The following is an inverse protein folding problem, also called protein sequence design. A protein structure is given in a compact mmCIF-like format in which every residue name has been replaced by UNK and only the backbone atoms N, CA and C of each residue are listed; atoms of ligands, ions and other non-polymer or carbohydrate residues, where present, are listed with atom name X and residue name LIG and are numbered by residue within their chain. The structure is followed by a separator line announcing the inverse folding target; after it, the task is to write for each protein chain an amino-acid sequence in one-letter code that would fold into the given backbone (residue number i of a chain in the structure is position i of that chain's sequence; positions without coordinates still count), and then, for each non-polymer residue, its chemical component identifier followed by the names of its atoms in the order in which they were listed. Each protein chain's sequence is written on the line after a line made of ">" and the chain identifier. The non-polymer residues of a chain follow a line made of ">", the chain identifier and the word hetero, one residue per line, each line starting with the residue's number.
data_IF_280133889652
#
_entry.id   IF_280133889652
#
_cell.length_a   1.000
_cell.length_b   1.000
_cell.length_c   1.000
_cell.angle_alpha   90.00
_cell.angle_beta   90.00
_cell.angle_gamma   90.00
#
_symmetry.space_group_name_H-M   'P 1'
#
loop_
_entity.id
_entity.type
_entity.pdbx_description
1 polymer ?
#
# COMPACT_ATOMS: atom_id res chain seq x y z
N UNK A 1 -60.85 45.59 25.31
CA UNK A 1 -60.68 44.37 24.36
C UNK A 1 -58.76 44.81 24.53
N UNK A 2 -58.11 43.60 25.12
CA UNK A 2 -56.26 43.82 25.22
C UNK A 2 -55.80 43.02 24.24
N UNK A 3 -55.62 43.59 23.03
CA UNK A 3 -54.69 42.61 21.88
C UNK A 3 -52.99 42.36 22.48
N UNK A 4 -53.04 41.10 23.16
CA UNK A 4 -51.62 40.81 23.67
C UNK A 4 -50.79 40.14 22.51
N UNK A 5 -49.46 40.70 21.92
CA UNK A 5 -48.79 40.63 20.74
C UNK A 5 -48.15 39.89 21.08
N UNK A 6 -48.02 38.55 20.53
CA UNK A 6 -47.29 37.00 20.43
C UNK A 6 -45.62 37.94 19.89
N UNK A 7 -44.39 37.50 20.44
CA UNK A 7 -43.41 38.01 20.24
C UNK A 7 -42.74 36.59 19.59
N UNK A 8 -42.66 36.29 18.32
CA UNK A 8 -41.68 35.21 18.14
C UNK A 8 -40.30 35.27 17.80
N UNK A 9 -39.25 34.71 19.20
CA UNK A 9 -38.48 34.58 18.69
C UNK A 9 -37.43 33.55 18.13
N UNK A 10 -37.36 33.86 16.88
CA UNK A 10 -36.55 32.83 15.99
C UNK A 10 -34.92 32.75 16.73
N UNK A 11 -34.90 31.24 16.85
CA UNK A 11 -33.63 30.78 17.46
C UNK A 11 -32.89 30.10 15.80
N UNK A 12 -32.51 30.83 15.25
CA UNK A 12 -31.00 30.90 14.31
C UNK A 12 -29.89 29.58 14.53
N UNK A 13 -30.36 28.96 14.93
CA UNK A 13 -29.20 27.34 14.76
C UNK A 13 -27.86 27.79 13.68
N UNK A 14 -27.18 28.09 14.52
CA UNK A 14 -25.77 27.89 13.52
C UNK A 14 -25.05 26.49 13.90
N UNK A 15 -25.10 26.06 12.62
CA UNK A 15 -24.48 24.63 12.84
C UNK A 15 -23.29 25.10 12.84
N UNK A 16 -22.38 24.95 13.93
CA UNK A 16 -20.62 25.08 13.70
C UNK A 16 -20.54 23.67 12.84
N UNK A 17 -20.58 23.48 11.07
CA UNK A 17 -19.00 22.05 11.34
C UNK A 17 -18.01 22.08 11.49
N UNK A 18 -17.45 21.53 12.56
CA UNK A 18 -16.42 21.50 12.90
C UNK A 18 -16.05 20.74 11.87
N UNK A 19 -14.92 21.69 11.23
CA UNK A 19 -13.72 20.61 9.94
C UNK A 19 -12.76 20.50 10.89
N UNK A 20 -12.88 18.90 10.99
CA UNK A 20 -11.79 17.94 11.65
C UNK A 20 -10.52 18.43 10.08
N UNK A 21 -9.87 19.16 10.86
CA UNK A 21 -8.22 18.96 10.50
C UNK A 21 -7.74 17.56 10.20
N UNK A 22 -7.63 16.29 9.22
CA UNK A 22 -6.91 15.82 9.37
C UNK A 22 -6.08 15.65 10.29
N UNK A 23 -5.63 15.05 11.18
CA UNK A 23 -4.55 14.87 12.15
C UNK A 23 -3.16 14.18 11.05
N UNK A 24 -2.13 15.50 11.27
CA UNK A 24 -1.28 15.58 10.55
C UNK A 24 0.03 14.41 10.70
N UNK A 25 -0.16 13.87 9.67
CA UNK A 25 0.33 12.09 9.93
C UNK A 25 2.03 12.46 10.73
N UNK A 26 2.05 11.78 11.71
CA UNK A 26 3.82 11.83 12.18
C UNK A 26 4.90 10.94 11.11
N UNK A 27 5.84 11.29 10.92
CA UNK A 27 6.93 10.36 10.03
C UNK A 27 7.85 10.45 10.80
N UNK A 28 8.46 8.92 10.55
CA UNK A 28 9.94 8.27 10.83
C UNK A 28 10.98 8.77 10.23
N UNK A 29 10.99 9.98 9.51
CA UNK A 29 12.11 10.24 8.89
C UNK A 29 11.90 11.24 8.18
N UNK A 30 12.61 12.16 7.51
CA UNK A 30 12.56 13.53 7.31
C UNK A 30 11.60 13.53 5.89
N UNK A 31 10.49 14.38 5.65
CA UNK A 31 9.73 14.65 4.32
C UNK A 31 9.25 15.48 4.77
N UNK A 32 7.59 15.08 4.02
CA UNK A 32 6.23 15.68 3.99
C UNK A 32 5.32 15.09 4.24
N UNK A 33 4.02 15.62 5.35
CA UNK A 33 3.27 15.74 5.57
C UNK A 33 1.74 16.02 4.70
N UNK A 34 0.79 15.90 3.74
CA UNK A 34 0.23 16.41 3.59
C UNK A 34 -0.84 15.61 3.08
N UNK A 35 -2.31 15.82 2.31
CA UNK A 35 -3.42 15.52 2.42
C UNK A 35 -3.60 15.46 1.17
N UNK A 36 -3.86 14.22 0.17
CA UNK A 36 -5.23 13.93 -1.20
C UNK A 36 -6.34 13.38 -0.95
N UNK A 37 -6.88 13.73 -2.25
CA UNK A 37 -8.62 13.45 -1.72
C UNK A 37 -8.97 13.61 -0.50
N UNK A 38 -8.65 13.93 0.28
CA UNK A 38 -9.05 14.44 2.17
C UNK A 38 -8.59 13.46 2.80
N UNK A 39 -7.42 12.57 2.13
CA UNK A 39 -6.73 11.59 2.98
C UNK A 39 -5.08 11.84 3.28
N UNK A 40 -5.22 11.68 4.51
CA UNK A 40 -3.39 11.92 4.89
C UNK A 40 -2.73 11.06 3.76
N UNK A 41 -1.04 11.55 3.30
CA UNK A 41 -0.90 10.81 2.48
C UNK A 41 0.94 11.57 2.96
N UNK A 42 2.34 10.66 2.80
CA UNK A 42 3.57 11.10 3.71
C UNK A 42 4.28 11.09 1.80
N UNK A 43 5.36 11.72 2.20
CA UNK A 43 6.66 11.13 1.54
C UNK A 43 7.81 11.31 2.56
N UNK A 44 8.62 10.29 2.22
CA UNK A 44 9.82 10.96 3.00
C UNK A 44 10.77 10.81 1.90
N UNK A 45 11.68 12.18 2.15
CA UNK A 45 12.64 12.58 0.67
C UNK A 45 14.08 12.49 1.00
N UNK A 46 14.70 11.83 0.23
CA UNK A 46 16.27 11.59 0.27
C UNK A 46 16.97 12.93 0.72
N UNK A 47 17.94 13.28 0.91
CA UNK A 47 18.62 14.63 1.00
C UNK A 47 18.83 15.00 0.19
N UNK A 48 18.83 16.57 -0.47
CA UNK A 48 18.38 17.19 -1.53
C UNK A 48 19.91 16.76 -2.48
N UNK A 49 20.80 16.70 -2.22
CA UNK A 49 22.20 16.18 -3.12
C UNK A 49 21.88 14.82 -3.71
N UNK A 50 21.00 14.20 -3.18
CA UNK A 50 20.74 12.89 -3.38
C UNK A 50 19.82 12.48 -4.36
N UNK A 51 18.50 13.77 -4.46
CA UNK A 51 17.62 13.60 -5.18
C UNK A 51 17.88 13.80 -7.11
N UNK A 52 17.03 13.77 -7.79
CA UNK A 52 16.93 13.31 -8.72
C UNK A 52 16.05 14.00 -9.87
N UNK A 53 15.60 13.76 -11.19
CA UNK A 53 14.58 14.30 -11.89
C UNK A 53 14.42 13.73 -13.08
N UNK A 54 13.55 12.64 -13.02
CA UNK A 54 12.34 12.40 -12.29
C UNK A 54 13.02 12.29 -10.92
N UNK A 55 12.60 12.09 -9.73
CA UNK A 55 12.56 11.67 -8.74
C UNK A 55 12.01 9.93 -8.25
N UNK A 56 13.16 9.12 -8.61
CA UNK A 56 12.63 7.80 -8.42
C UNK A 56 12.21 7.62 -7.00
N UNK A 57 11.31 6.28 -6.98
CA UNK A 57 9.96 6.08 -5.54
C UNK A 57 9.65 5.12 -5.27
N UNK A 58 9.10 4.59 -4.11
CA UNK A 58 8.48 3.84 -3.70
C UNK A 58 7.04 4.23 -3.44
N UNK A 59 6.01 3.28 -3.37
CA UNK A 59 4.73 3.42 -2.77
C UNK A 59 4.64 2.36 -1.87
N UNK A 60 4.47 2.78 -0.68
CA UNK A 60 4.54 1.94 0.73
C UNK A 60 2.96 1.72 1.14
N UNK A 61 2.88 0.63 1.51
CA UNK A 61 1.17 -0.24 2.16
C UNK A 61 1.68 -0.67 3.05
N UNK A 62 0.72 -1.00 4.27
CA UNK A 62 0.13 -0.08 4.90
C UNK A 62 0.63 1.09 5.51
N UNK A 63 -0.62 2.38 4.89
CA UNK A 63 -0.01 3.87 5.11
C UNK A 63 -1.43 3.81 6.44
N UNK A 64 -1.69 3.48 7.88
CA UNK A 64 -2.47 3.70 8.75
C UNK A 64 -1.77 4.85 9.59
N UNK A 65 -2.55 4.77 10.39
CA UNK A 65 -1.76 6.36 11.92
C UNK A 65 -0.53 5.60 11.83
N UNK A 66 -0.19 4.53 12.55
CA UNK A 66 0.81 3.95 13.29
C UNK A 66 1.82 3.48 11.92
N UNK A 67 1.56 3.58 10.84
CA UNK A 67 2.71 2.79 9.85
C UNK A 67 2.83 4.08 8.46
N UNK A 68 4.31 4.33 8.09
CA UNK A 68 5.31 3.30 8.62
C UNK A 68 5.81 3.36 10.02
N UNK A 69 5.63 2.16 10.73
CA UNK A 69 6.44 2.60 12.06
C UNK A 69 7.99 1.97 11.96
N UNK A 70 8.49 1.60 13.63
CA UNK A 70 9.98 2.02 13.77
C UNK A 70 10.82 0.66 12.97
N UNK A 71 9.91 -0.48 13.09
CA UNK A 71 10.66 -1.40 12.29
C UNK A 71 10.93 -1.23 11.06
N UNK A 72 10.02 -0.54 10.15
CA UNK A 72 10.84 -0.12 8.97
C UNK A 72 11.76 0.91 8.46
N UNK A 73 12.19 1.70 9.78
CA UNK A 73 12.94 2.44 9.80
C UNK A 73 14.12 2.55 8.65
N UNK A 74 14.76 0.99 9.36
CA UNK A 74 16.30 1.01 8.67
C UNK A 74 16.13 0.80 7.40
N UNK A 75 15.10 -0.48 6.66
CA UNK A 75 14.83 -0.22 5.31
C UNK A 75 14.36 1.41 4.29
N UNK A 76 13.59 2.16 5.12
CA UNK A 76 13.40 3.29 4.36
C UNK A 76 14.29 4.04 4.38
N UNK A 77 15.11 4.31 5.53
CA UNK A 77 16.72 4.83 5.31
C UNK A 77 17.89 4.72 4.40
N UNK A 78 17.41 3.67 4.42
CA UNK A 78 18.47 2.63 3.02
C UNK A 78 17.68 3.23 1.47
N UNK A 79 16.45 3.08 1.62
CA UNK A 79 16.09 3.94 0.38
C UNK A 79 16.26 5.18 0.09
N UNK A 80 16.16 6.24 1.53
CA UNK A 80 16.17 7.42 1.31
C UNK A 80 17.93 7.39 0.82
N UNK A 81 18.79 6.81 1.51
CA UNK A 81 20.23 6.88 0.99
C UNK A 81 20.75 6.64 -0.06
N UNK A 82 19.75 5.72 -0.89
CA UNK A 82 20.43 5.68 -2.19
C UNK A 82 19.55 6.66 -3.43
N UNK A 83 19.22 7.48 -2.43
CA UNK A 83 18.34 8.67 -3.13
C UNK A 83 16.66 8.30 -3.77
N UNK A 84 16.36 7.05 -2.76
CA UNK A 84 14.79 6.96 -3.75
C UNK A 84 13.92 7.72 -2.26
N UNK A 85 12.89 8.27 -2.64
CA UNK A 85 11.32 8.58 -2.07
C UNK A 85 11.15 7.55 -1.65
N UNK A 86 9.58 7.51 -0.34
CA UNK A 86 8.95 6.43 0.23
C UNK A 86 7.81 7.38 0.25
N UNK A 87 6.59 6.54 -0.61
CA UNK A 87 5.49 7.79 -0.72
C UNK A 87 3.96 7.06 -0.17
N UNK A 88 3.43 7.20 0.79
CA UNK A 88 1.95 6.67 0.62
C UNK A 88 1.35 7.22 1.03
N UNK A 89 -0.17 6.92 1.02
CA UNK A 89 -1.32 7.10 1.28
C UNK A 89 -2.62 6.64 2.08
N UNK A 90 -3.00 6.94 3.78
CA UNK A 90 -4.05 6.43 4.45
C UNK A 90 -5.44 5.76 3.21
N UNK A 91 -6.20 5.39 3.25
CA UNK A 91 -6.76 3.93 2.46
C UNK A 91 -7.81 3.62 3.28
N UNK A 92 -7.60 3.74 5.08
CA UNK A 92 -8.24 3.07 5.81
C UNK A 92 -7.88 1.36 5.09
N UNK A 93 -8.84 0.44 5.76
CA UNK A 93 -8.99 -0.91 5.76
C UNK A 93 -9.59 -1.10 4.68
N UNK A 94 -8.97 -0.89 3.61
CA UNK A 94 -9.42 -0.91 2.20
C UNK A 94 -9.15 -1.94 1.37
N UNK A 95 -8.34 -2.58 1.76
CA UNK A 95 -8.00 -4.37 1.56
C UNK A 95 -7.98 -4.48 -0.01
N UNK A 96 -7.63 -3.79 -0.69
CA UNK A 96 -7.44 -3.51 -2.05
C UNK A 96 -8.62 -2.92 -2.93
N UNK A 97 -9.48 -2.53 -2.37
CA UNK A 97 -11.18 -2.43 -3.14
C UNK A 97 -10.75 -1.42 -3.83
N UNK A 98 -11.79 -1.27 -4.91
CA UNK A 98 -11.59 -0.04 -6.14
C UNK A 98 -12.00 1.37 -5.38
N UNK A 99 -11.97 1.53 -4.49
CA UNK A 99 -12.41 3.07 -3.45
C UNK A 99 -10.37 2.78 -3.19
N UNK A 100 -9.90 1.73 -2.58
CA UNK A 100 -8.81 2.12 -2.13
C UNK A 100 -7.59 2.29 -3.19
N UNK A 101 -8.04 1.45 -4.80
CA UNK A 101 -7.57 2.09 -5.86
C UNK A 101 -7.48 2.89 -6.28
N UNK A 102 -8.31 3.87 -6.05
CA UNK A 102 -8.82 4.98 -6.55
C UNK A 102 -7.96 6.24 -6.13
N UNK A 103 -7.48 5.78 -4.46
CA UNK A 103 -6.85 6.92 -3.74
C UNK A 103 -5.20 6.18 -4.05
N UNK A 104 -4.79 5.14 -4.28
CA UNK A 104 -3.45 4.80 -4.65
C UNK A 104 -3.17 5.81 -5.85
N UNK A 105 -4.16 5.78 -6.77
CA UNK A 105 -4.03 6.63 -8.22
C UNK A 105 -3.91 8.08 -7.99
N UNK A 106 -4.87 8.52 -7.13
CA UNK A 106 -4.44 10.03 -6.64
C UNK A 106 -3.19 10.41 -5.83
N UNK A 107 -2.82 9.71 -5.54
CA UNK A 107 -1.36 10.03 -4.79
C UNK A 107 -0.43 9.83 -5.61
N UNK A 108 -0.63 8.80 -6.95
CA UNK A 108 0.58 8.22 -8.20
C UNK A 108 0.46 10.00 -8.57
N UNK A 109 -0.59 10.52 -9.11
CA UNK A 109 -1.09 11.69 -10.10
C UNK A 109 -0.50 12.70 -9.47
N UNK A 110 -0.28 12.95 -8.03
CA UNK A 110 0.08 14.07 -7.30
C UNK A 110 1.45 13.85 -7.43
N UNK A 111 2.31 12.75 -7.19
CA UNK A 111 3.26 12.90 -6.97
C UNK A 111 4.21 12.67 -8.56
N UNK A 112 3.54 12.04 -9.52
CA UNK A 112 4.11 12.04 -10.91
C UNK A 112 3.58 13.14 -11.92
N UNK A 113 2.60 13.35 -11.95
CA UNK A 113 2.11 14.57 -13.25
C UNK A 113 2.80 16.40 -12.17
N UNK A 114 2.54 16.03 -11.02
CA UNK A 114 2.86 17.73 -10.31
C UNK A 114 3.92 17.91 -9.55
N UNK A 115 4.63 16.84 -8.85
CA UNK A 115 5.88 16.58 -8.24
C UNK A 115 6.90 16.21 -8.53
N UNK A 116 6.84 15.62 -10.27
CA UNK A 116 7.95 15.66 -10.74
C UNK A 116 8.68 13.88 -10.61
N UNK A 117 7.65 13.39 -10.08
CA UNK A 117 8.73 11.29 -9.65
C UNK A 117 8.39 10.62 -10.53
N UNK A 118 9.26 9.95 -10.56
CA UNK A 118 9.35 8.80 -11.75
C UNK A 118 7.93 7.94 -12.22
N UNK A 119 7.50 8.12 -13.41
CA UNK A 119 6.18 7.32 -13.98
C UNK A 119 5.77 5.72 -12.92
N UNK A 120 7.15 4.83 -12.70
CA UNK A 120 6.92 3.37 -12.54
C UNK A 120 7.79 3.50 -10.82
N UNK A 121 6.92 3.62 -10.11
CA UNK A 121 7.56 3.25 -8.26
C UNK A 121 7.69 1.97 -8.41
N UNK A 122 8.93 1.68 -7.48
CA UNK A 122 8.31 0.22 -7.16
C UNK A 122 7.62 0.33 -6.02
N UNK A 123 6.59 -1.14 -5.93
CA UNK A 123 5.83 -0.99 -4.84
C UNK A 123 5.95 -2.12 -3.36
N UNK A 124 5.73 -1.44 -2.01
CA UNK A 124 6.19 -1.89 -1.00
C UNK A 124 4.92 -2.57 -0.48
N UNK A 125 4.91 -3.99 -0.02
CA UNK A 125 3.17 -4.34 0.77
C UNK A 125 4.24 -4.94 2.36
N UNK A 126 3.86 -4.16 3.11
CA UNK A 126 3.58 -5.34 4.42
C UNK A 126 2.73 -5.61 5.01
N UNK A 127 2.46 -7.40 5.06
CA UNK A 127 1.26 -7.58 5.63
C UNK A 127 0.11 -7.53 4.89
N UNK A 128 -1.08 -6.69 5.56
CA UNK A 128 -2.35 -5.94 4.81
C UNK A 128 -2.13 -5.74 3.65
N UNK A 129 -0.86 -4.63 3.35
CA UNK A 129 -0.27 -3.80 2.83
C UNK A 129 -0.31 -4.30 1.54
N UNK A 130 -0.13 -5.67 1.44
CA UNK A 130 -0.03 -6.91 0.14
C UNK A 130 -0.79 -6.84 -0.80
N UNK A 131 -2.34 -6.49 0.19
CA UNK A 131 -3.70 -6.26 -0.75
C UNK A 131 -3.73 -4.74 -1.30
N UNK A 132 -3.32 -4.27 -1.19
CA UNK A 132 -3.39 -2.67 -1.38
C UNK A 132 -2.43 -2.63 -2.49
N UNK A 133 -1.53 -3.07 -2.53
CA UNK A 133 -0.28 -2.53 -3.97
C UNK A 133 -0.41 -3.73 -4.82
N UNK A 134 -0.86 -4.59 -4.27
CA UNK A 134 -0.94 -5.82 -5.59
C UNK A 134 -2.57 -5.93 -6.68
N UNK A 135 -3.52 -4.78 -5.07
CA UNK A 135 -4.99 -4.93 -6.33
C UNK A 135 -4.40 -3.74 -7.48
N UNK A 136 -3.89 -2.53 -6.85
CA UNK A 136 -3.23 -1.31 -7.74
C UNK A 136 -2.59 -1.64 -9.03
N UNK A 137 -1.61 -2.83 -8.50
CA UNK A 137 -0.51 -2.82 -9.54
C UNK A 137 -1.18 -3.64 -10.63
N UNK A 138 -1.83 -4.62 -10.19
CA UNK A 138 -3.17 -5.83 -11.37
C UNK A 138 -3.34 -4.80 -12.15
N UNK A 139 -4.36 -3.81 -11.61
CA UNK A 139 -4.73 -2.30 -13.10
C UNK A 139 -4.22 -1.57 -13.08
N UNK A 140 -2.86 -1.16 -12.74
CA UNK A 140 -1.92 -0.47 -13.43
C UNK A 140 -0.42 -1.09 -13.46
N UNK A 141 -0.62 -2.45 -14.53
CA UNK A 141 0.98 -3.24 -14.31
C UNK A 141 2.21 -2.66 -15.27
N UNK A 142 1.44 -1.04 -16.04
CA UNK A 142 2.77 -0.25 -16.67
C UNK A 142 2.92 0.65 -16.34
N UNK A 143 2.37 0.72 -15.06
CA UNK A 143 2.94 1.65 -13.89
C UNK A 143 3.97 1.00 -12.85
N UNK A 144 4.47 0.28 -13.41
CA UNK A 144 4.87 -0.69 -12.04
C UNK A 144 6.26 -1.18 -12.37
N UNK A 145 6.96 -0.64 -11.74
CA UNK A 145 8.92 -1.11 -12.19
C UNK A 145 9.54 -2.49 -11.17
N UNK A 146 8.57 -2.46 -10.24
CA UNK A 146 8.42 -3.90 -9.24
C UNK A 146 7.87 -3.95 -8.16
N UNK A 147 7.41 -5.25 -7.44
CA UNK A 147 7.33 -5.43 -5.95
C UNK A 147 7.57 -5.98 -5.22
N UNK A 148 7.93 -5.02 -3.98
CA UNK A 148 8.79 -5.98 -2.36
C UNK A 148 7.47 -6.12 -1.14
N UNK A 149 7.32 -7.07 -1.05
CA UNK A 149 6.63 -7.46 0.31
C UNK A 149 7.06 -8.06 1.29
N UNK A 150 7.00 -7.72 2.78
CA UNK A 150 7.02 -8.63 4.00
C UNK A 150 6.05 -8.65 4.34
N UNK A 151 6.07 -10.45 4.73
CA UNK A 151 4.58 -11.36 4.97
C UNK A 151 3.27 -10.96 4.17
N UNK A 152 3.61 -10.45 3.01
CA UNK A 152 2.25 -10.33 2.88
C UNK A 152 1.08 -10.43 2.31
N UNK A 153 -0.01 -10.35 2.85
CA UNK A 153 -1.16 -10.72 2.37
C UNK A 153 -1.64 -10.43 0.51
N UNK A 154 -2.15 -11.79 0.33
CA UNK A 154 -2.72 -11.78 -1.27
C UNK A 154 -3.95 -12.43 -1.45
N UNK A 155 -3.88 -12.90 -0.41
CA UNK A 155 -5.62 -13.67 -0.31
C UNK A 155 -6.42 -13.17 0.87
N UNK A 156 -7.24 -12.45 0.35
CA UNK A 156 -8.18 -11.75 1.59
C UNK A 156 -8.89 -12.49 2.28
N UNK A 157 -9.03 -13.70 1.99
CA UNK A 157 -9.85 -15.02 2.93
C UNK A 157 -9.06 -15.82 3.72
N UNK A 158 -7.65 -15.64 3.55
CA UNK A 158 -6.86 -15.58 4.63
C UNK A 158 -6.40 -14.94 5.96
N UNK A 159 -6.73 -13.35 5.35
CA UNK A 159 -6.32 -12.11 6.35
C UNK A 159 -7.29 -11.23 5.40
N UNK A 160 -7.90 -10.25 5.70
CA UNK A 160 -8.89 -10.32 7.49
C UNK A 160 -9.92 -11.44 7.58
N UNK A 161 -10.37 -12.04 6.13
CA UNK A 161 -11.44 -12.74 6.20
C UNK A 161 -12.67 -12.10 5.06
N UNK A 162 -13.40 -12.96 4.42
CA UNK A 162 -14.31 -12.35 4.01
C UNK A 162 -15.22 -11.46 4.65
N UNK A 163 -15.86 -11.46 6.17
CA UNK A 163 -16.73 -10.92 6.56
C UNK A 163 -15.98 -9.95 6.74
N UNK A 164 -14.82 -9.65 7.12
CA UNK A 164 -13.97 -7.41 6.86
C UNK A 164 -13.55 -7.04 5.94
N UNK A 165 -14.13 -8.06 4.67
CA UNK A 165 -13.45 -7.53 3.46
C UNK A 165 -14.28 -6.88 2.78
N UNK A 166 -15.72 -7.81 2.79
CA UNK A 166 -16.83 -7.39 1.98
C UNK A 166 -17.18 -5.68 2.37
N UNK A 167 -17.42 -5.42 3.45
CA UNK A 167 -17.47 -3.87 3.46
C UNK A 167 -16.72 -3.08 2.75
N UNK A 168 -15.29 -2.80 2.69
CA UNK A 168 -14.60 -2.50 2.14
C UNK A 168 -14.97 -2.20 0.27
N UNK A 169 -15.55 -3.18 0.00
CA UNK A 169 -15.78 -3.56 -1.18
C UNK A 169 -17.20 -3.29 -1.32
N UNK A 170 -18.09 -2.82 -0.77
CA UNK A 170 -19.52 -2.45 -0.69
C UNK A 170 -20.32 -3.38 -1.24
N UNK A 171 -20.04 -4.62 -0.33
CA UNK A 171 -20.71 -5.68 -0.60
C UNK A 171 -20.95 -6.78 0.24
N UNK A 172 -22.15 -7.40 -0.12
CA UNK A 172 -22.11 -8.25 0.97
C UNK A 172 -20.86 -9.80 1.21
N UNK A 173 -21.30 -10.35 2.38
CA UNK A 173 -20.28 -11.69 2.24
C UNK A 173 -20.70 -12.91 1.03
N UNK A 174 -21.75 -12.85 0.81
CA UNK A 174 -22.24 -13.81 -0.29
C UNK A 174 -22.23 -13.16 -1.49
N UNK A 175 -22.25 -11.69 -1.96
CA UNK A 175 -21.33 -11.46 -3.10
C UNK A 175 -19.91 -11.00 -3.16
N UNK A 176 -18.95 -11.05 -1.70
CA UNK A 176 -17.83 -11.15 -2.36
C UNK A 176 -17.46 -12.40 -2.79
N UNK A 177 -18.27 -13.19 -1.92
CA UNK A 177 -17.48 -15.05 -2.43
C UNK A 177 -18.00 -15.46 -3.74
N UNK A 178 -18.64 -14.98 -4.39
CA UNK A 178 -19.10 -15.08 -5.43
C UNK A 178 -18.35 -14.42 -6.82
N UNK A 179 -17.93 -13.06 -6.26
CA UNK A 179 -16.88 -12.83 -7.21
C UNK A 179 -15.28 -12.92 -6.81
N UNK A 180 -15.00 -13.95 -6.12
CA UNK A 180 -13.42 -14.39 -5.78
C UNK A 180 -12.41 -14.31 -6.42
N UNK A 181 -12.64 -14.72 -7.97
CA UNK A 181 -11.96 -14.55 -9.02
C UNK A 181 -11.38 -13.79 -9.52
N UNK A 182 -12.71 -12.53 -9.36
CA UNK A 182 -12.51 -11.23 -10.28
C UNK A 182 -11.90 -10.02 -8.94
N UNK A 183 -12.42 -10.33 -7.60
CA UNK A 183 -11.64 -9.33 -6.97
C UNK A 183 -10.77 -9.60 -5.89
N UNK A 184 -10.43 -11.00 -5.52
CA UNK A 184 -9.39 -11.45 -4.88
C UNK A 184 -8.16 -11.33 -5.77
N UNK A 185 -6.98 -10.06 -4.69
CA UNK A 185 -5.67 -10.49 -5.51
C UNK A 185 -4.90 -11.23 -5.99
N UNK A 186 -4.71 -12.56 -5.13
CA UNK A 186 -4.26 -13.80 -5.63
C UNK A 186 -4.71 -14.52 -6.83
N UNK A 187 -6.37 -14.54 -7.05
CA UNK A 187 -6.78 -14.69 -8.32
C UNK A 187 -6.38 -14.68 -9.52
N UNK A 188 -6.06 -13.02 -9.25
CA UNK A 188 -5.30 -12.38 -10.82
C UNK A 188 -4.00 -12.06 -10.95
N UNK A 189 -2.91 -12.65 -10.19
CA UNK A 189 -1.52 -12.52 -9.87
C UNK A 189 -0.76 -12.29 -11.06
N UNK A 190 -1.75 -13.82 -12.59
CA UNK A 190 -0.65 -13.84 -13.73
C UNK A 190 -1.40 -12.57 -14.25
N UNK A 191 -2.07 -11.88 -14.24
CA UNK A 191 -1.70 -9.99 -15.13
C UNK A 191 -0.28 -9.68 -14.52
N UNK A 192 0.29 -9.50 -13.87
CA UNK A 192 1.24 -9.26 -13.41
C UNK A 192 2.64 -9.87 -13.76
N UNK A 193 2.53 -11.60 -13.98
CA UNK A 193 3.40 -12.39 -14.17
C UNK A 193 3.10 -12.19 -15.77
N UNK A 194 2.37 -12.16 -16.75
CA UNK A 194 1.89 -11.39 -18.11
C UNK A 194 2.81 -10.50 -18.49
N UNK A 195 2.66 -9.35 -17.26
CA UNK A 195 2.97 -8.12 -17.70
C UNK A 195 4.54 -7.61 -17.21
N UNK A 196 5.65 -9.26 -17.03
CA UNK A 196 6.12 -9.45 -16.59
C UNK A 196 7.20 -8.53 -15.48
N UNK A 197 6.24 -8.07 -14.41
CA UNK A 197 6.75 -6.87 -13.00
C UNK A 197 7.27 -8.09 -12.13
N UNK A 198 8.48 -7.80 -12.02
CA UNK A 198 9.88 -8.52 -10.73
C UNK A 198 9.13 -8.23 -9.61
N UNK A 199 9.65 -8.96 -9.02
CA UNK A 199 8.97 -9.53 -7.08
C UNK A 199 9.67 -9.95 -6.20
N UNK A 200 9.77 -9.56 -5.21
CA UNK A 200 11.16 -9.99 -4.36
C UNK A 200 9.93 -10.02 -2.70
N UNK A 201 9.81 -10.84 -2.32
CA UNK A 201 9.23 -11.71 -1.29
C UNK A 201 9.82 -12.19 0.18
N UNK A 202 9.74 -11.63 1.06
CA UNK A 202 9.98 -12.38 2.79
C UNK A 202 8.85 -12.82 3.61
N UNK A 203 9.06 -13.97 3.83
CA UNK A 203 7.82 -14.43 4.53
C UNK A 203 8.42 -15.87 5.61
N UNK A 204 7.78 -15.53 6.95
CA UNK A 204 8.03 -16.74 7.75
C UNK A 204 7.66 -18.28 7.54
N UNK A 205 8.14 -19.34 7.51
CA UNK A 205 7.40 -20.51 6.90
C UNK A 205 6.45 -20.97 8.05
N UNK A 206 6.20 -20.66 9.26
CA UNK A 206 5.22 -21.27 10.13
C UNK A 206 4.21 -19.79 10.41
N UNK A 207 4.31 -18.68 9.32
CA UNK A 207 3.01 -18.00 9.91
C UNK A 207 1.55 -18.33 9.88
N UNK A 208 0.77 -18.17 11.11
CA UNK A 208 -0.31 -18.76 10.98
C UNK A 208 -1.20 -17.46 10.81
N UNK A 209 -1.18 -16.36 11.03
CA UNK A 209 -1.79 -15.02 10.70
C UNK A 209 -1.99 -14.65 9.04
N UNK A 210 -0.85 -15.04 8.81
CA UNK A 210 -0.82 -14.63 6.94
C UNK A 210 0.47 -15.94 6.61
N UNK A 211 -0.78 -17.28 6.42
CA UNK A 211 -0.15 -18.77 5.98
C UNK A 211 0.46 -18.27 4.49
N UNK A 212 2.22 -19.03 4.80
CA UNK A 212 2.93 -18.82 3.57
C UNK A 212 2.50 -19.42 2.27
N UNK A 213 1.61 -20.41 2.46
CA UNK A 213 1.04 -21.41 1.51
C UNK A 213 0.36 -20.96 0.65
N UNK A 214 -0.80 -19.67 1.11
CA UNK A 214 -1.83 -19.12 0.22
C UNK A 214 -1.63 -17.81 -0.19
N UNK A 215 -0.27 -17.18 0.35
CA UNK A 215 -0.12 -15.80 0.09
C UNK A 215 1.44 -16.00 -0.60
N UNK A 216 2.63 -15.72 -0.14
CA UNK A 216 3.45 -15.79 -0.69
C UNK A 216 4.20 -17.06 -1.90
N UNK A 217 3.59 -18.07 -1.35
CA UNK A 217 4.22 -19.31 -2.07
C UNK A 217 3.17 -19.40 -3.47
N UNK A 218 1.92 -19.03 -2.96
CA UNK A 218 0.48 -19.11 -3.97
C UNK A 218 0.95 -18.48 -5.15
N UNK A 219 1.79 -17.25 -5.03
CA UNK A 219 1.60 -16.12 -5.19
C UNK A 219 3.32 -16.34 -6.12
N UNK A 220 3.81 -16.69 -6.02
CA UNK A 220 5.46 -17.68 -7.21
C UNK A 220 4.39 -18.45 -7.48
N UNK A 221 3.48 -19.62 -7.17
CA UNK A 221 3.38 -20.29 -8.09
C UNK A 221 2.36 -19.98 -9.84
N UNK A 222 1.53 -18.87 -9.20
CA UNK A 222 0.79 -18.45 -10.27
C UNK A 222 2.23 -17.64 -11.29
N UNK A 223 3.19 -17.12 -11.31
CA UNK A 223 4.30 -16.45 -11.70
C UNK A 223 4.63 -17.87 -12.37
N UNK A 224 4.80 -18.95 -11.83
CA UNK A 224 5.32 -20.19 -12.46
C UNK A 224 4.34 -20.66 -13.82
N UNK A 225 3.31 -20.89 -13.17
CA UNK A 225 1.57 -21.10 -14.16
C UNK A 225 2.54 -20.86 -15.49
N UNK A 226 2.63 -19.08 -15.64
CA UNK A 226 3.54 -18.50 -16.52
C UNK A 226 4.69 -18.25 -17.40
N UNK A 227 5.30 -19.75 -17.00
CA UNK A 227 6.86 -19.77 -16.94
C UNK A 227 7.69 -18.40 -16.53
N UNK A 228 6.97 -17.78 -15.39
CA UNK A 228 8.19 -16.31 -15.18
C UNK A 228 8.48 -16.49 -13.68
N UNK A 229 8.88 -17.90 -13.08
CA UNK A 229 8.90 -17.73 -11.85
C UNK A 229 10.45 -17.02 -11.54
N UNK A 230 11.07 -17.01 -12.55
CA UNK A 230 12.73 -16.03 -12.74
C UNK A 230 12.31 -14.54 -12.47
N UNK A 231 11.19 -14.11 -12.18
CA UNK A 231 11.09 -12.84 -11.93
C UNK A 231 10.68 -12.88 -10.68
N UNK A 232 10.33 -14.09 -10.04
CA UNK A 232 9.77 -14.00 -8.17
C UNK A 232 10.71 -14.36 -7.32
N UNK A 233 11.63 -13.70 -6.53
CA UNK A 233 12.18 -13.90 -5.55
C UNK A 233 11.44 -13.96 -3.91
N UNK A 234 11.74 -15.56 -3.67
CA UNK A 234 11.11 -15.56 -2.31
C UNK A 234 11.85 -16.22 -1.22
N UNK A 235 11.81 -15.59 -0.18
CA UNK A 235 12.87 -15.33 0.60
C UNK A 235 12.29 -16.05 2.14
N UNK A 236 12.61 -17.36 2.30
CA UNK A 236 11.62 -18.08 3.78
C UNK A 236 12.45 -18.31 4.80
N UNK A 237 11.90 -17.27 5.99
CA UNK A 237 12.44 -16.91 7.18
C UNK A 237 11.99 -18.47 7.85
N UNK A 238 13.31 -19.26 8.27
CA UNK A 238 12.79 -20.55 8.99
C UNK A 238 12.40 -20.50 10.44
N UNK A 239 11.60 -20.93 10.91
CA UNK A 239 10.92 -20.73 12.65
C UNK A 239 9.67 -19.52 12.53
N UNK A 240 10.39 -18.70 11.82
CA UNK A 240 9.29 -17.12 11.62
C UNK A 240 8.24 -17.09 11.52
N UNK A 241 7.34 -16.61 12.60
CA UNK A 241 5.68 -16.00 12.44
C UNK A 241 5.05 -15.18 11.97
N UNK A 242 4.62 -14.32 12.47
CA UNK A 242 3.34 -13.24 11.50
C UNK A 242 4.20 -12.30 12.62
N UNK A 243 5.89 -11.99 13.17
CA UNK A 243 6.41 -10.98 14.02
C UNK A 243 7.01 -9.75 13.30
N UNK A 244 7.64 -9.41 14.45
CA UNK A 244 8.62 -8.28 14.00
C UNK A 244 10.30 -8.94 14.65
N UNK A 245 10.43 -10.27 14.28
CA UNK A 245 12.26 -10.85 13.43
C UNK A 245 12.51 -9.36 13.03
N UNK A 246 13.35 -9.03 13.31
CA UNK A 246 14.78 -8.02 12.47
C UNK A 246 14.89 -8.59 10.76
N UNK A 247 15.27 -10.02 10.81
CA UNK A 247 15.19 -10.27 10.15
C UNK A 247 14.21 -10.26 8.34
N UNK A 248 12.98 -9.58 8.89
CA UNK A 248 12.15 -9.70 7.87
C UNK A 248 12.62 -7.62 7.40
N UNK A 249 12.75 -6.97 8.32
CA UNK A 249 12.95 -5.54 8.03
C UNK A 249 14.41 -5.28 7.93
N UNK A 250 15.42 -6.09 7.96
CA UNK A 250 16.53 -5.57 8.14
C UNK A 250 17.13 -6.07 6.89
N UNK A 251 16.54 -6.80 5.87
CA UNK A 251 17.00 -7.72 4.51
C UNK A 251 17.23 -6.67 3.76
N UNK A 252 18.77 -6.54 3.57
CA UNK A 252 19.37 -6.00 2.07
C UNK A 252 19.07 -6.47 0.90
N UNK A 253 18.52 -8.19 0.91
CA UNK A 253 18.05 -8.41 -0.67
C UNK A 253 17.28 -7.87 -0.78
N UNK A 254 16.06 -7.54 -0.55
CA UNK A 254 14.77 -6.92 0.02
C UNK A 254 15.50 -5.04 -0.60
N UNK A 255 16.18 -4.92 0.15
CA UNK A 255 16.50 -3.02 -0.10
C UNK A 255 17.12 -3.16 -1.28
N UNK A 256 18.00 -4.13 -1.98
CA UNK A 256 18.48 -3.81 -3.19
C UNK A 256 18.02 -4.10 -4.26
N UNK A 257 16.78 -5.01 -4.03
CA UNK A 257 15.76 -5.30 -4.99
C UNK A 257 14.96 -4.15 -5.30
N UNK A 258 14.15 -3.64 -4.21
CA UNK A 258 13.46 -2.01 -4.25
C UNK A 258 14.34 -1.01 -5.23
N UNK A 259 15.46 -0.75 -4.62
CA UNK A 259 16.39 0.06 -5.28
C UNK A 259 16.68 0.09 -6.76
N UNK A 260 17.15 -1.17 -6.78
CA UNK A 260 17.44 -1.26 -8.20
C UNK A 260 16.31 -1.25 -9.00
N UNK A 261 14.53 -1.44 -8.39
CA UNK A 261 13.23 -1.56 -8.93
C UNK A 261 12.89 -0.08 -9.25
N UNK A 262 12.98 0.54 -8.31
CA UNK A 262 12.69 2.39 -8.17
C UNK A 262 13.32 2.94 -8.90
N UNK A 263 14.87 2.66 -9.29
CA UNK A 263 16.09 2.99 -10.25
C UNK A 263 15.60 3.02 -11.61
N UNK A 264 14.85 1.61 -12.25
CA UNK A 264 14.96 1.46 -13.27
C UNK A 264 13.40 2.11 -13.50
N UNK A 265 12.39 2.96 -12.55
CA UNK A 265 11.53 3.50 -12.97
C UNK A 265 10.99 4.79 -13.21
N UNK A 266 12.77 5.14 -13.52
CA UNK A 266 13.18 6.43 -14.50
C UNK A 266 13.04 6.79 -15.56
N UNK A 267 13.00 5.12 -16.42
CA UNK A 267 12.82 5.25 -18.36
C UNK A 267 11.27 4.97 -18.59
#
# INVERSE_FOLDING_TARGET
>A
MLYRRLLFVGFVFLSCTSFSYGQKKNLILPGEAFTVSERPAFVLLPDEAKRSTPQPWIIYAPTLPSYPDQHEKWMHEQFLNAGIAVAGIDVGEGYGSPKSNQLFTALYNELVQKKGFAPKPCLFGRSRGGLWVTSWAIENPTKVSGIIGIYPVFDFRTYPGIDKTAPAYALTKTDLESKLSELNPISKVNVLAKAKIPVALIHGDIDKVVPLKENSQEFFNQYKLENQQDLVKLIILKGQGHNFFEGFFNSQELVDFAIARAKVGIK
#
